data_IF_422430630251
#
_entry.id   IF_422430630251
#
_cell.length_a   1.000
_cell.length_b   1.000
_cell.length_c   1.000
_cell.angle_alpha   90.00
_cell.angle_beta   90.00
_cell.angle_gamma   90.00
#
_symmetry.space_group_name_H-M   'P 1'
#
loop_
_entity.id
_entity.type
_entity.pdbx_description
1 polymer ?
#
# COMPACT_ATOMS: atom_id res chain seq x y z
N UNK A 1 -11.43 -15.09 -11.23
CA UNK A 1 -11.27 -14.43 -9.90
C UNK A 1 -12.94 -13.92 -9.48
N UNK A 2 -13.71 -13.52 -9.77
CA UNK A 2 -15.40 -13.84 -9.08
C UNK A 2 -15.55 -15.18 -8.33
N UNK A 3 -15.37 -16.06 -9.00
CA UNK A 3 -15.30 -17.31 -7.86
C UNK A 3 -14.65 -17.67 -6.96
N UNK A 4 -13.20 -17.07 -7.10
CA UNK A 4 -12.37 -17.15 -5.85
C UNK A 4 -12.38 -16.10 -5.02
N UNK A 5 -12.80 -14.58 -5.19
CA UNK A 5 -13.39 -13.99 -4.30
C UNK A 5 -14.91 -14.38 -3.02
N UNK A 6 -15.57 -14.74 -4.16
CA UNK A 6 -16.74 -15.05 -3.41
C UNK A 6 -16.40 -16.87 -2.52
N UNK A 7 -15.62 -17.28 -2.92
CA UNK A 7 -15.38 -18.60 -2.29
C UNK A 7 -14.53 -17.96 -0.74
N UNK A 8 -13.77 -17.01 -0.71
CA UNK A 8 -12.80 -16.72 0.42
C UNK A 8 -13.42 -15.56 0.98
N UNK A 9 -14.29 -14.84 0.91
CA UNK A 9 -15.08 -13.29 1.08
C UNK A 9 -15.52 -13.23 3.04
N UNK A 10 -15.95 -14.99 3.09
CA UNK A 10 -16.32 -14.74 4.73
C UNK A 10 -15.31 -15.40 5.44
N UNK A 11 -13.35 -15.43 5.24
CA UNK A 11 -12.51 -15.87 5.58
C UNK A 11 -12.10 -14.77 6.38
N UNK A 12 -11.40 -15.60 7.98
CA UNK A 12 -11.08 -13.89 8.71
C UNK A 12 -9.26 -14.25 8.84
N UNK A 13 -8.89 -15.25 8.16
CA UNK A 13 -7.52 -15.28 8.50
C UNK A 13 -7.02 -13.92 7.20
N UNK A 14 -5.98 -14.78 6.45
CA UNK A 14 -4.98 -14.05 5.90
C UNK A 14 -6.03 -13.32 4.87
N UNK A 15 -6.05 -11.74 4.52
CA UNK A 15 -6.48 -11.66 3.03
C UNK A 15 -5.03 -11.35 2.13
N UNK A 16 -5.49 -12.01 1.27
CA UNK A 16 -4.66 -11.87 -0.13
C UNK A 16 -5.22 -10.99 -1.10
N UNK A 17 -4.19 -9.66 -1.57
CA UNK A 17 -4.66 -8.70 -2.68
C UNK A 17 -3.75 -8.84 -3.78
N UNK A 18 -4.53 -9.23 -4.83
CA UNK A 18 -3.54 -9.58 -6.72
C UNK A 18 -3.78 -7.62 -6.90
N UNK A 19 -2.99 -7.15 -7.32
CA UNK A 19 -2.79 -6.03 -7.85
C UNK A 19 -2.73 -6.39 -9.50
N UNK A 20 -3.83 -6.68 -10.48
CA UNK A 20 -4.03 -7.35 -11.28
C UNK A 20 -4.09 -5.98 -12.54
N UNK A 21 -3.03 -5.14 -13.04
CA UNK A 21 -3.14 -4.08 -14.17
C UNK A 21 -3.29 -3.47 -13.68
N UNK A 22 -2.73 -2.87 -12.30
CA UNK A 22 -2.69 -1.83 -11.20
C UNK A 22 -1.38 -1.13 -11.82
N UNK A 23 -1.99 0.41 -11.63
CA UNK A 23 -1.21 1.21 -10.92
C UNK A 23 -1.29 2.10 -10.52
N UNK A 24 -0.60 2.87 -9.36
CA UNK A 24 -1.43 4.01 -8.56
C UNK A 24 -1.49 5.23 -8.86
N UNK A 25 -0.59 5.69 -10.39
CA UNK A 25 -1.30 7.11 -10.61
C UNK A 25 -2.66 6.95 -11.91
N UNK A 26 -2.95 5.26 -12.22
CA UNK A 26 -4.72 5.42 -12.59
C UNK A 26 -5.54 5.10 -11.84
N UNK A 27 -5.04 4.76 -10.28
CA UNK A 27 -5.65 4.69 -9.15
C UNK A 27 -6.14 5.77 -8.95
N UNK A 28 -5.21 7.00 -8.36
CA UNK A 28 -5.30 8.35 -8.14
C UNK A 28 -6.56 8.84 -9.05
N UNK A 29 -5.83 8.55 -10.02
CA UNK A 29 -6.84 9.44 -11.20
C UNK A 29 -8.49 9.03 -11.31
N UNK A 30 -8.49 7.59 -10.88
CA UNK A 30 -10.09 7.70 -10.63
C UNK A 30 -10.48 7.80 -9.62
N UNK A 31 -9.95 8.11 -8.04
CA UNK A 31 -9.97 8.17 -6.86
C UNK A 31 -11.31 9.51 -6.76
N UNK A 32 -9.96 10.80 -7.98
CA UNK A 32 -10.28 12.23 -7.91
C UNK A 32 -11.45 12.66 -8.67
N UNK A 33 -11.38 11.77 -10.09
CA UNK A 33 -12.78 11.86 -10.98
C UNK A 33 -13.83 11.24 -9.93
N UNK A 34 -14.06 10.06 -9.33
CA UNK A 34 -15.15 10.23 -7.97
C UNK A 34 -15.21 11.12 -7.47
N UNK A 35 -14.63 12.05 -6.42
CA UNK A 35 -14.52 12.96 -5.50
C UNK A 35 -15.05 14.04 -6.80
N UNK A 36 -14.99 14.38 -7.93
CA UNK A 36 -15.85 15.03 -8.65
C UNK A 36 -16.97 15.18 -9.08
N UNK A 37 -16.87 13.57 -9.45
CA UNK A 37 -18.71 13.30 -9.13
C UNK A 37 -19.22 13.40 -8.09
N UNK A 38 -19.39 13.59 -6.79
CA UNK A 38 -19.56 14.04 -5.51
C UNK A 38 -19.89 14.95 -5.13
N UNK A 39 -18.62 15.77 -6.08
CA UNK A 39 -18.92 17.81 -5.99
C UNK A 39 -20.10 18.00 -7.13
N UNK A 40 -20.29 17.31 -8.05
CA UNK A 40 -20.93 18.21 -9.09
C UNK A 40 -22.36 17.08 -8.52
N UNK A 41 -22.63 16.59 -8.01
CA UNK A 41 -23.79 15.66 -7.45
C UNK A 41 -24.38 16.42 -6.00
N UNK A 42 -23.74 17.37 -5.67
CA UNK A 42 -24.24 18.11 -4.45
C UNK A 42 -23.70 17.56 -2.93
N UNK A 43 -22.73 16.25 -3.10
CA UNK A 43 -22.99 15.67 -1.66
C UNK A 43 -22.08 15.78 -1.08
N UNK A 44 -20.80 16.60 -1.48
CA UNK A 44 -19.63 17.34 -0.86
C UNK A 44 -19.28 18.97 -1.50
N UNK A 45 -18.74 19.48 -0.35
CA UNK A 45 -18.05 20.50 -1.11
C UNK A 45 -16.72 20.51 -1.39
N UNK A 46 -15.92 21.12 -2.28
CA UNK A 46 -14.60 21.22 -2.07
C UNK A 46 -13.78 21.32 -0.71
N UNK A 47 -14.51 22.27 0.09
CA UNK A 47 -13.31 22.77 0.87
C UNK A 47 -13.72 21.50 1.51
N UNK A 48 -14.54 20.52 1.96
CA UNK A 48 -14.64 19.21 2.78
C UNK A 48 -13.42 18.17 2.22
N UNK A 49 -12.67 18.37 1.26
CA UNK A 49 -11.73 17.38 0.66
C UNK A 49 -10.78 17.01 1.95
N UNK A 50 -10.43 15.87 2.23
CA UNK A 50 -10.03 15.41 3.20
C UNK A 50 -9.04 13.80 2.60
N UNK A 51 -7.55 13.63 3.50
CA UNK A 51 -7.45 12.33 3.06
C UNK A 51 -7.78 12.00 3.09
N UNK A 52 -8.67 11.60 4.14
CA UNK A 52 -9.43 10.50 4.63
C UNK A 52 -10.31 9.99 3.61
N UNK A 53 -10.81 11.15 2.86
CA UNK A 53 -11.69 10.89 1.65
C UNK A 53 -11.10 10.62 0.29
N UNK A 54 -9.77 11.04 -0.22
CA UNK A 54 -9.24 10.31 -0.87
C UNK A 54 -8.80 8.80 -0.81
N UNK A 55 -8.59 8.49 0.48
CA UNK A 55 -8.27 7.32 0.76
C UNK A 55 -9.47 6.29 0.42
N UNK A 56 -10.47 6.61 0.88
CA UNK A 56 -12.39 5.85 0.85
C UNK A 56 -12.21 5.73 -0.56
N UNK A 57 -11.82 6.23 -1.63
CA UNK A 57 -11.87 6.27 -3.17
C UNK A 57 -10.82 5.65 -4.13
N UNK A 58 -9.81 4.98 -3.30
CA UNK A 58 -9.04 4.35 -4.18
C UNK A 58 -9.39 2.61 -4.06
N UNK A 59 -8.68 2.16 -4.54
CA UNK A 59 -9.07 0.61 -5.08
C UNK A 59 -8.67 -0.33 -3.56
N UNK A 60 -7.92 0.21 -2.54
CA UNK A 60 -7.55 -0.03 -1.66
C UNK A 60 -8.40 0.53 -0.13
N UNK A 61 -9.82 1.03 -0.10
CA UNK A 61 -10.20 1.53 0.56
C UNK A 61 -10.82 0.42 1.31
N UNK A 62 -10.52 -0.57 1.58
CA UNK A 62 -10.51 -1.63 2.68
C UNK A 62 -9.71 -2.58 3.36
N UNK A 63 -8.47 -1.96 3.06
CA UNK A 63 -7.40 -2.39 3.62
C UNK A 63 -6.50 -1.39 4.09
N UNK A 64 -5.87 -1.32 5.15
CA UNK A 64 -4.64 -0.81 5.81
C UNK A 64 -3.66 -0.37 4.81
N UNK A 65 -2.81 0.79 4.71
CA UNK A 65 -1.77 0.81 4.72
C UNK A 65 -0.32 -0.29 4.49
N UNK A 66 0.02 -0.29 3.75
CA UNK A 66 1.29 -0.89 4.10
C UNK A 66 2.03 -0.84 4.97
N UNK A 67 2.51 -1.56 5.88
CA UNK A 67 3.77 -1.27 6.95
C UNK A 67 5.13 -1.36 6.42
N UNK A 68 5.39 -2.47 5.24
CA UNK A 68 6.39 -3.45 4.98
C UNK A 68 5.95 -3.44 3.47
N UNK A 69 6.93 -2.76 2.49
CA UNK A 69 7.00 -3.45 0.74
C UNK A 69 8.04 -3.84 0.95
N UNK A 70 8.41 -4.50 0.26
CA UNK A 70 9.57 -6.06 0.07
C UNK A 70 9.68 -5.79 -1.56
N UNK A 71 10.52 -5.77 -2.38
CA UNK A 71 10.83 -5.61 -3.92
C UNK A 71 12.29 -6.68 -3.82
N UNK A 72 12.07 -7.11 -4.74
CA UNK A 72 13.23 -8.78 -5.25
C UNK A 72 13.80 -7.85 -6.32
N UNK A 73 14.70 -8.60 -6.74
CA UNK A 73 15.25 -8.53 -8.21
C UNK A 73 16.24 -7.25 -8.49
N UNK A 74 16.89 -6.52 -7.06
CA UNK A 74 17.97 -5.59 -7.19
C UNK A 74 17.20 -4.05 -7.73
N UNK A 75 16.21 -4.01 -7.94
CA UNK A 75 15.77 -3.24 -8.54
C UNK A 75 15.15 -1.92 -7.30
N UNK A 76 15.90 -0.37 -7.37
CA UNK A 76 15.16 0.50 -5.65
C UNK A 76 14.49 1.54 -6.86
N UNK A 77 13.44 0.81 -6.74
CA UNK A 77 12.57 1.96 -7.31
C UNK A 77 11.21 1.36 -6.66
N UNK A 78 10.00 2.26 -6.95
CA UNK A 78 8.68 2.01 -6.42
C UNK A 78 7.60 1.15 -7.82
N UNK A 79 8.33 1.98 -8.93
CA UNK A 79 7.51 1.31 -9.98
C UNK A 79 6.27 1.73 -10.44
N UNK A 80 5.42 2.97 -9.68
CA UNK A 80 3.72 2.95 -10.06
C UNK A 80 3.48 2.18 -9.05
N UNK A 81 3.86 1.47 -7.82
CA UNK A 81 3.09 0.61 -7.22
C UNK A 81 2.89 1.34 -5.87
N UNK A 82 1.37 1.67 -5.40
CA UNK A 82 0.95 1.58 -3.69
C UNK A 82 1.81 3.48 -3.59
N UNK A 83 1.28 4.13 -4.32
CA UNK A 83 2.54 5.51 -4.20
C UNK A 83 1.77 6.65 -3.13
N UNK A 84 0.17 6.19 -2.81
CA UNK A 84 -0.56 6.94 -1.80
C UNK A 84 -0.39 6.25 -0.79
N UNK A 85 -1.01 4.79 -0.67
CA UNK A 85 -0.64 4.00 0.58
C UNK A 85 1.02 4.24 1.12
N UNK A 86 1.79 4.02 0.65
CA UNK A 86 3.75 4.23 0.68
C UNK A 86 3.97 5.24 1.53
N UNK A 87 2.90 6.17 1.76
CA UNK A 87 3.65 7.54 2.05
C UNK A 87 4.48 6.85 3.36
N UNK A 88 4.29 5.95 4.51
CA UNK A 88 5.03 5.98 6.01
C UNK A 88 5.38 4.37 5.59
N UNK A 89 5.56 3.73 4.76
CA UNK A 89 5.72 2.28 4.38
C UNK A 89 7.09 2.22 4.70
N UNK A 90 7.67 1.42 5.19
CA UNK A 90 9.65 0.45 5.25
C UNK A 90 9.41 -0.25 3.94
N UNK A 91 10.65 0.40 3.26
CA UNK A 91 11.20 -0.37 2.21
C UNK A 91 12.19 -1.44 2.03
N UNK A 92 12.01 -2.41 1.40
CA UNK A 92 12.89 -3.75 2.09
C UNK A 92 13.30 -3.96 0.57
N UNK A 93 14.65 -3.33 -0.54
CA UNK A 93 14.31 -3.56 -1.56
C UNK A 93 15.89 -4.81 -1.62
N UNK A 94 15.84 -5.72 -2.24
CA UNK A 94 16.59 -6.65 -1.88
C UNK A 94 17.00 -7.75 -3.56
N UNK A 95 18.05 -7.75 -3.69
CA UNK A 95 18.85 -8.47 -4.86
C UNK A 95 18.46 -9.62 -5.24
N UNK A 96 17.74 -10.66 -4.32
CA UNK A 96 17.24 -11.84 -4.52
C UNK A 96 16.01 -11.55 -5.72
N UNK A 97 16.12 -12.70 -6.93
CA UNK A 97 15.25 -12.64 -7.78
C UNK A 97 13.78 -13.59 -7.05
N UNK A 98 12.78 -12.78 -7.40
CA UNK A 98 11.52 -13.51 -6.82
C UNK A 98 11.21 -14.78 -7.20
N UNK A 99 11.81 -15.73 -8.51
CA UNK A 99 11.48 -17.35 -8.37
C UNK A 99 12.52 -17.63 -7.42
N UNK A 100 13.42 -16.98 -6.71
CA UNK A 100 14.22 -17.52 -5.59
C UNK A 100 13.78 -17.22 -4.32
N UNK A 101 13.26 -15.81 -4.08
CA UNK A 101 12.10 -15.16 -2.70
C UNK A 101 11.34 -16.48 -1.91
N UNK A 102 12.35 -17.08 -0.88
CA UNK A 102 11.51 -18.31 -0.04
C UNK A 102 10.89 -17.84 1.49
N UNK A 103 10.64 -18.83 2.45
CA UNK A 103 10.53 -18.17 3.59
C UNK A 103 11.32 -17.59 4.48
N UNK A 104 12.94 -17.97 4.09
CA UNK A 104 14.13 -17.22 4.87
C UNK A 104 14.03 -16.06 4.52
N UNK A 105 13.99 -15.73 3.50
CA UNK A 105 14.01 -13.93 3.14
C UNK A 105 12.87 -13.47 3.30
N UNK A 106 11.51 -13.83 3.66
CA UNK A 106 10.75 -13.23 3.97
C UNK A 106 10.73 -13.08 5.76
N UNK A 107 11.58 -13.97 6.24
CA UNK A 107 11.29 -13.61 7.87
C UNK A 107 12.98 -12.76 8.15
N UNK A 108 13.65 -12.31 7.14
CA UNK A 108 14.94 -11.52 6.91
C UNK A 108 14.33 -9.86 6.79
N UNK A 109 13.07 -10.01 5.72
CA UNK A 109 12.58 -8.76 6.03
C UNK A 109 11.85 -8.21 6.98
N UNK A 110 11.45 -9.13 7.79
CA UNK A 110 10.81 -8.82 8.61
C UNK A 110 11.21 -8.64 10.08
N UNK A 111 12.69 -9.18 10.72
CA UNK A 111 13.04 -8.92 11.32
C UNK A 111 14.35 -7.47 10.69
N UNK A 112 14.48 -7.57 9.39
CA UNK A 112 14.98 -6.18 9.51
C UNK A 112 14.06 -4.82 9.72
N UNK A 113 12.59 -5.27 9.29
CA UNK A 113 11.62 -4.37 9.23
C UNK A 113 11.14 -3.57 10.81
N UNK A 114 11.27 -5.11 11.61
CA UNK A 114 11.27 -5.27 13.44
C UNK A 114 12.89 -3.96 13.80
N UNK A 115 14.50 -4.24 13.20
CA UNK A 115 15.10 -3.54 14.00
C UNK A 115 15.67 -2.23 13.43
N UNK A 116 14.24 -1.58 12.13
CA UNK A 116 14.06 -0.14 12.16
C UNK A 116 13.45 0.74 13.53
N UNK A 117 14.11 1.50 14.24
CA UNK A 117 13.60 2.57 14.70
C UNK A 117 13.01 3.81 14.07
N UNK A 118 11.54 3.30 14.27
CA UNK A 118 11.23 4.73 13.73
C UNK A 118 11.01 5.41 14.74
N UNK A 119 11.59 6.81 13.63
CA UNK A 119 12.45 7.53 13.90
C UNK A 119 10.81 8.74 14.06
N UNK A 120 10.01 8.86 13.49
CA UNK A 120 8.82 10.14 13.90
C UNK A 120 9.52 11.55 13.39
N UNK A 121 10.11 11.84 12.76
CA UNK A 121 11.19 12.71 12.41
C UNK A 121 12.76 13.19 13.34
N UNK A 122 12.86 11.90 14.37
CA UNK A 122 13.88 12.33 15.12
C UNK A 122 15.03 11.67 14.88
N UNK A 123 15.97 11.63 14.77
CA UNK A 123 17.47 11.44 14.71
C UNK A 123 17.67 10.05 15.36
N UNK A 124 18.41 9.13 15.45
CA UNK A 124 19.05 7.57 16.24
C UNK A 124 19.37 8.18 17.44
N UNK A 125 19.80 9.21 17.37
CA UNK A 125 20.43 10.23 18.49
C UNK A 125 19.73 10.61 20.01
N UNK A 126 18.18 10.78 19.04
CA UNK A 126 17.15 11.62 20.21
C UNK A 126 15.91 10.80 20.27
N UNK A 127 16.75 9.21 20.33
CA UNK A 127 15.33 8.01 20.90
C UNK A 127 16.17 7.38 21.59
N UNK A 128 15.69 7.58 23.03
CA UNK A 128 16.59 7.31 24.40
C UNK A 128 16.09 6.19 24.59
#
# INVERSE_FOLDING_TARGET
IMEGINKTKDNTGLNLILALSYGSRKELLRAFRRIVDKINSDKIKLDEITEDMISKELYTSEMPDPDLMIRTGGENRISNFLLWQSAYTEFYMVDVFWPEFREKELLNSINDYQSRQRRFGKTGAQIL
#
